data_IF_588087891348
#
_entry.id   IF_588087891348
#
_cell.length_a   1.000
_cell.length_b   1.000
_cell.length_c   1.000
_cell.angle_alpha   90.00
_cell.angle_beta   90.00
_cell.angle_gamma   90.00
#
_symmetry.space_group_name_H-M   'P 1'
#
loop_
_entity.id
_entity.type
_entity.pdbx_description
1 polymer ?
#
# COMPACT_ATOMS: atom_id res chain seq x y z
N UNK A 1 28.44 -45.46 4.25
CA UNK A 1 26.27 -46.30 4.73
C UNK A 1 25.73 -44.30 5.58
N UNK A 2 27.21 -44.58 6.31
CA UNK A 2 26.73 -42.59 6.60
C UNK A 2 26.61 -41.46 5.94
N UNK A 3 27.50 -41.50 4.95
CA UNK A 3 27.20 -40.15 4.14
C UNK A 3 26.17 -40.07 3.11
N UNK A 4 26.01 -41.52 2.85
CA UNK A 4 24.59 -42.03 2.19
C UNK A 4 23.16 -41.41 2.86
N UNK A 5 23.19 -41.71 4.08
CA UNK A 5 22.17 -40.77 5.44
C UNK A 5 21.66 -39.40 5.04
N UNK A 6 23.20 -38.75 5.01
CA UNK A 6 23.03 -37.63 5.37
C UNK A 6 22.53 -36.86 3.77
N UNK A 7 23.57 -37.60 2.43
CA UNK A 7 22.90 -37.19 1.28
C UNK A 7 20.97 -37.33 1.48
N UNK A 8 20.48 -38.12 1.74
CA UNK A 8 18.94 -38.65 1.47
C UNK A 8 18.40 -37.58 2.27
N UNK A 9 18.79 -36.92 3.36
CA UNK A 9 18.22 -35.90 4.79
C UNK A 9 18.41 -34.65 4.14
N UNK A 10 19.13 -34.11 3.57
CA UNK A 10 19.17 -33.09 2.52
C UNK A 10 18.26 -32.88 1.61
N UNK A 11 18.59 -33.71 0.84
CA UNK A 11 17.35 -34.47 -0.41
C UNK A 11 15.74 -34.07 0.30
N UNK A 12 15.84 -34.77 1.13
CA UNK A 12 14.40 -34.64 1.84
C UNK A 12 13.79 -33.18 1.99
N UNK A 13 14.84 -32.97 2.96
CA UNK A 13 14.82 -31.54 2.85
C UNK A 13 14.75 -30.33 2.41
N UNK A 14 15.34 -30.35 1.15
CA UNK A 14 15.55 -29.81 -0.15
C UNK A 14 13.97 -29.59 -0.84
N UNK A 15 13.74 -30.89 -0.89
CA UNK A 15 12.16 -31.29 -1.58
C UNK A 15 11.06 -30.60 -0.55
N UNK A 16 10.86 -31.03 0.30
CA UNK A 16 10.19 -29.99 1.40
C UNK A 16 9.98 -28.45 1.24
N UNK A 17 10.65 -27.74 1.03
CA UNK A 17 11.29 -26.42 0.96
C UNK A 17 10.13 -25.63 -0.14
N UNK A 18 10.54 -26.46 -1.51
CA UNK A 18 9.98 -26.08 -2.55
C UNK A 18 8.12 -26.11 -2.45
N UNK A 19 7.66 -27.08 -1.49
CA UNK A 19 6.12 -27.38 -1.14
C UNK A 19 5.75 -26.51 -0.33
N UNK A 20 5.73 -25.12 -0.34
CA UNK A 20 5.62 -24.24 0.62
C UNK A 20 4.54 -23.49 -0.88
N UNK A 21 2.91 -23.93 -0.75
CA UNK A 21 2.25 -23.13 -1.20
C UNK A 21 1.70 -22.18 -0.19
N UNK A 22 1.72 -20.77 -1.02
CA UNK A 22 1.43 -19.78 -0.20
C UNK A 22 0.14 -19.39 -0.61
N UNK A 23 -0.67 -19.88 0.47
CA UNK A 23 -2.18 -19.24 0.83
C UNK A 23 -2.59 -17.77 0.36
N UNK A 24 -3.54 -17.73 -0.48
CA UNK A 24 -4.49 -17.22 -0.91
C UNK A 24 -3.99 -15.24 -0.32
N UNK A 25 -3.42 -14.76 -1.35
CA UNK A 25 -2.95 -12.99 -1.05
C UNK A 25 -4.38 -12.92 -1.21
N UNK A 26 -4.97 -12.17 0.10
CA UNK A 26 -5.98 -11.69 0.66
C UNK A 26 -5.55 -10.54 0.18
N UNK A 27 -6.01 -9.94 -1.26
CA UNK A 27 -5.98 -8.51 -1.62
C UNK A 27 -5.71 -7.37 -0.64
N UNK A 28 -4.25 -6.87 -0.08
CA UNK A 28 -4.71 -5.79 0.84
C UNK A 28 -5.26 -4.61 0.02
N UNK A 29 -6.56 -4.08 0.17
CA UNK A 29 -6.70 -2.91 0.01
C UNK A 29 -6.56 -2.49 -0.54
N UNK A 30 -5.87 -2.14 -1.35
CA UNK A 30 -4.67 -1.13 -2.21
C UNK A 30 -4.54 0.50 -1.39
N UNK A 31 -3.38 0.63 -0.84
CA UNK A 31 -3.12 1.79 0.37
C UNK A 31 -3.53 2.65 -1.15
N UNK A 32 -4.96 3.50 -0.35
CA UNK A 32 -5.61 4.71 -0.98
C UNK A 32 -4.21 5.76 -0.93
N UNK A 33 -3.57 5.90 -1.75
CA UNK A 33 -2.58 6.65 -1.88
C UNK A 33 -3.35 7.87 -2.26
N UNK A 34 -3.90 8.82 -1.26
CA UNK A 34 -4.21 10.23 -1.19
C UNK A 34 -3.87 11.06 -1.85
N UNK A 35 -4.14 10.62 -3.46
CA UNK A 35 -3.37 11.94 -4.15
C UNK A 35 -3.71 13.02 -3.28
N UNK A 36 -3.33 13.96 -3.01
CA UNK A 36 -2.79 15.27 -2.14
C UNK A 36 -3.19 16.10 -3.43
N UNK A 37 -4.79 16.57 -3.51
CA UNK A 37 -5.46 17.35 -4.39
C UNK A 37 -4.75 18.68 -4.84
N UNK A 38 -3.63 18.52 -5.42
CA UNK A 38 -3.05 20.02 -5.53
C UNK A 38 -1.79 20.22 -4.25
N UNK A 39 -2.08 19.46 -2.71
CA UNK A 39 -1.16 19.95 -1.71
C UNK A 39 -0.12 19.47 -2.06
N UNK A 40 0.99 19.16 -1.53
CA UNK A 40 1.22 20.80 -0.90
C UNK A 40 1.41 21.93 -1.79
N UNK A 41 1.64 21.90 -2.96
CA UNK A 41 2.18 22.82 -4.25
C UNK A 41 1.27 23.91 -4.58
N UNK A 42 0.03 23.46 -4.74
CA UNK A 42 -1.39 24.10 -5.20
C UNK A 42 -2.64 23.62 -4.71
N UNK A 43 -2.86 24.65 -3.53
CA UNK A 43 -4.13 25.05 -2.69
C UNK A 43 -5.46 25.38 -3.69
N UNK A 44 -5.46 25.95 -4.79
CA UNK A 44 -6.12 26.10 -5.69
C UNK A 44 -6.24 24.92 -6.26
N UNK A 45 -5.91 23.55 -6.32
CA UNK A 45 -6.32 22.84 -7.02
C UNK A 45 -7.16 22.03 -5.80
N UNK A 46 -6.69 21.86 -4.80
CA UNK A 46 -7.09 21.00 -4.07
C UNK A 46 -8.85 22.34 -3.32
N UNK A 47 -8.72 23.19 -3.42
CA UNK A 47 -10.30 24.32 -3.13
C UNK A 47 -11.21 23.97 -4.46
N UNK A 48 -10.81 23.58 -5.59
CA UNK A 48 -11.38 23.49 -6.53
C UNK A 48 -12.57 22.52 -6.55
N UNK A 49 -11.25 21.24 -5.92
CA UNK A 49 -12.03 19.80 -5.93
C UNK A 49 -12.62 19.72 -4.70
N UNK A 50 -12.59 20.05 -3.46
CA UNK A 50 -13.80 20.20 -2.64
C UNK A 50 -14.61 21.13 -3.09
N UNK A 51 -14.96 22.16 -3.53
CA UNK A 51 -16.30 22.95 -4.37
C UNK A 51 -17.02 22.45 -4.79
N UNK A 52 -16.36 21.14 -5.86
CA UNK A 52 -17.30 20.81 -6.87
C UNK A 52 -18.01 19.20 -6.40
N UNK A 53 -17.42 19.16 -5.11
CA UNK A 53 -18.15 17.85 -4.06
C UNK A 53 -19.67 18.71 -3.69
N UNK A 54 -20.65 18.24 -3.83
CA UNK A 54 -21.83 18.59 -3.50
C UNK A 54 -21.56 18.58 -1.65
N UNK A 55 -21.81 19.84 -0.76
CA UNK A 55 -22.13 20.05 0.50
C UNK A 55 -20.70 20.74 0.69
N UNK A 56 -19.75 20.72 0.17
CA UNK A 56 -18.40 21.38 0.52
C UNK A 56 -18.32 23.11 0.28
N UNK A 57 -18.07 23.96 1.02
CA UNK A 57 -17.45 25.47 0.00
C UNK A 57 -16.19 25.64 -0.59
N UNK A 58 -15.63 24.98 0.30
CA UNK A 58 -13.93 24.44 -0.83
C UNK A 58 -13.21 24.03 0.50
N UNK A 59 -11.87 23.70 -0.06
CA UNK A 59 -10.58 22.97 0.53
C UNK A 59 -10.00 23.86 0.93
N UNK A 60 -8.83 23.20 1.74
CA UNK A 60 -7.26 23.25 2.29
C UNK A 60 -6.51 22.35 2.53
N UNK A 61 -5.02 22.69 2.22
CA UNK A 61 -3.83 22.04 2.57
C UNK A 61 -3.23 21.78 4.03
N UNK A 62 -4.08 20.61 4.62
CA UNK A 62 -3.56 20.46 5.92
C UNK A 62 -2.18 19.57 6.20
N UNK A 63 -1.74 19.34 7.70
CA UNK A 63 -0.72 18.71 8.20
C UNK A 63 0.64 19.47 8.20
N UNK A 64 1.71 19.53 8.63
CA UNK A 64 3.25 19.60 8.99
C UNK A 64 3.62 20.22 7.28
N UNK A 65 3.52 19.55 6.74
CA UNK A 65 3.77 19.11 5.47
C UNK A 65 2.86 19.47 4.56
N UNK A 66 1.25 20.18 4.91
CA UNK A 66 0.38 20.55 3.68
C UNK A 66 0.24 19.42 2.73
N UNK A 67 0.44 17.96 2.57
CA UNK A 67 0.22 16.72 1.66
C UNK A 67 -1.03 16.36 2.04
N UNK A 68 -2.31 17.24 3.02
CA UNK A 68 -3.04 16.59 2.83
C UNK A 68 -4.59 17.71 2.49
N UNK A 69 -5.54 17.33 1.27
CA UNK A 69 -6.64 18.35 1.10
C UNK A 69 -7.50 18.11 1.92
N UNK A 70 -8.08 19.07 2.85
CA UNK A 70 -9.11 19.12 3.80
C UNK A 70 -10.05 19.76 3.43
N UNK A 71 -11.68 19.55 2.98
CA UNK A 71 -13.05 20.27 2.56
C UNK A 71 -13.45 20.56 3.84
N UNK A 72 -14.13 22.01 3.43
CA UNK A 72 -14.87 22.17 4.35
C UNK A 72 -16.36 23.18 4.21
#
# INVERSE_FOLDING_TARGET
>A
MQKCFVFALVLLFAVATLAQDVDDVEEPSAVRVRRGFGCPFNQYQCHNHCRGIRGYKGGYCKGALKQTCKCY
#
